data_IF_116137453018
#
_entry.id   IF_116137453018
#
_cell.length_a   1.000
_cell.length_b   1.000
_cell.length_c   1.000
_cell.angle_alpha   90.00
_cell.angle_beta   90.00
_cell.angle_gamma   90.00
#
_symmetry.space_group_name_H-M   'P 1'
#
loop_
_entity.id
_entity.type
_entity.pdbx_description
1 polymer ?
#
# COMPACT_ATOMS: atom_id res chain seq x y z
N UNK A 1 6.47 8.14 52.71
CA UNK A 1 5.30 8.58 51.05
C UNK A 1 6.77 7.70 50.21
N UNK A 2 6.80 6.65 49.70
CA UNK A 2 7.85 6.59 47.97
C UNK A 2 6.99 7.19 47.19
N UNK A 3 8.21 8.17 46.58
CA UNK A 3 8.02 8.75 45.37
C UNK A 3 7.71 7.93 44.59
N UNK A 4 6.59 7.70 43.20
CA UNK A 4 6.85 7.03 42.27
C UNK A 4 7.50 7.83 41.19
N UNK A 5 8.57 7.48 40.83
CA UNK A 5 9.67 7.78 39.97
C UNK A 5 8.85 7.55 38.34
N UNK A 6 7.94 8.34 38.11
CA UNK A 6 7.90 8.84 36.88
C UNK A 6 8.48 7.65 35.38
N UNK A 7 8.72 6.60 35.53
CA UNK A 7 9.00 6.47 34.04
C UNK A 7 8.58 6.98 32.82
N UNK A 8 9.17 8.10 32.44
CA UNK A 8 8.71 8.68 31.39
C UNK A 8 8.82 7.17 29.97
N UNK A 9 7.43 7.05 29.92
CA UNK A 9 7.13 5.67 28.74
C UNK A 9 8.11 5.88 27.28
N UNK A 10 9.07 4.80 27.27
CA UNK A 10 9.71 5.28 25.92
C UNK A 10 9.08 5.67 24.52
N UNK A 11 10.09 6.62 23.90
CA UNK A 11 9.21 7.18 22.46
C UNK A 11 9.30 6.44 21.04
N UNK A 12 10.60 5.23 21.24
CA UNK A 12 10.92 4.26 20.56
C UNK A 12 9.72 4.05 19.43
N UNK A 13 8.61 3.34 20.09
CA UNK A 13 7.47 2.72 19.61
C UNK A 13 6.97 3.59 18.71
N UNK A 14 6.01 4.37 19.45
CA UNK A 14 5.32 5.88 18.35
C UNK A 14 6.39 6.38 17.56
N UNK A 15 7.69 6.51 17.92
CA UNK A 15 8.34 7.50 16.60
C UNK A 15 8.77 6.36 15.72
N UNK A 16 9.08 4.88 15.73
CA UNK A 16 8.92 3.56 14.45
C UNK A 16 7.41 3.73 14.11
N UNK A 17 6.44 3.54 14.33
CA UNK A 17 4.74 4.09 13.89
C UNK A 17 5.07 5.04 13.04
N UNK A 18 5.57 6.09 13.18
CA UNK A 18 5.31 7.41 12.51
C UNK A 18 6.66 7.34 11.53
N UNK A 19 7.85 6.90 11.52
CA UNK A 19 8.18 6.72 9.99
C UNK A 19 7.55 5.71 9.39
N UNK A 20 7.08 4.62 9.60
CA UNK A 20 6.31 3.67 8.97
C UNK A 20 4.77 4.38 8.29
N UNK A 21 4.34 5.39 9.14
CA UNK A 21 3.25 6.48 8.30
C UNK A 21 3.74 7.30 7.32
N UNK A 22 4.83 8.01 7.87
CA UNK A 22 5.57 8.83 6.53
C UNK A 22 5.75 7.46 5.56
N UNK A 23 6.43 6.45 5.29
CA UNK A 23 6.72 5.41 4.32
C UNK A 23 5.48 5.38 3.73
N UNK A 24 4.44 4.90 4.30
CA UNK A 24 2.99 4.42 3.65
C UNK A 24 2.65 5.77 2.93
N UNK A 25 2.72 7.04 3.20
CA UNK A 25 2.55 8.23 2.82
C UNK A 25 3.02 8.69 1.54
N UNK A 26 4.27 8.58 1.94
CA UNK A 26 4.97 9.02 0.55
C UNK A 26 4.81 7.74 -0.64
N UNK A 27 4.64 6.72 -0.09
CA UNK A 27 4.78 5.51 -1.32
C UNK A 27 3.21 5.80 -2.00
N UNK A 28 2.39 6.31 -1.28
CA UNK A 28 1.18 6.44 -2.21
C UNK A 28 0.72 7.68 -2.60
N UNK A 29 1.84 8.90 -2.28
CA UNK A 29 1.35 10.10 -2.67
C UNK A 29 2.36 10.05 -4.25
N UNK A 30 3.59 8.95 -4.17
CA UNK A 30 4.82 8.97 -5.32
C UNK A 30 3.76 7.75 -6.25
N UNK A 31 3.31 6.92 -5.84
CA UNK A 31 2.22 5.67 -6.53
C UNK A 31 0.79 7.23 -7.09
N UNK A 32 0.45 7.70 -6.86
CA UNK A 32 -0.77 8.85 -7.51
C UNK A 32 0.00 9.69 -8.40
N UNK A 33 0.82 10.33 -8.45
CA UNK A 33 1.70 11.13 -9.16
C UNK A 33 2.46 10.16 -10.19
N UNK A 34 3.24 9.04 -10.25
CA UNK A 34 3.94 7.85 -10.96
C UNK A 34 2.78 6.56 -11.08
N UNK A 35 1.81 6.56 -11.18
CA UNK A 35 1.62 4.94 -11.23
C UNK A 35 2.24 3.92 -11.59
N UNK A 36 3.41 3.82 -12.38
CA UNK A 36 4.12 3.34 -13.24
C UNK A 36 5.04 2.88 -12.03
N UNK A 37 5.88 3.67 -11.23
CA UNK A 37 6.35 3.44 -10.61
C UNK A 37 5.91 2.27 -9.44
N UNK A 38 4.63 2.18 -9.30
CA UNK A 38 4.06 1.38 -8.39
C UNK A 38 4.25 -0.44 -9.04
N UNK A 39 3.70 0.21 -10.31
CA UNK A 39 4.30 -1.75 -11.38
C UNK A 39 5.39 -2.04 -11.31
N UNK A 40 6.50 -1.07 -11.41
CA UNK A 40 8.13 -1.24 -10.82
C UNK A 40 8.18 -2.06 -9.51
N UNK A 41 7.83 -1.22 -8.44
CA UNK A 41 7.77 -1.50 -6.83
C UNK A 41 7.15 -2.59 -6.85
N UNK A 42 5.94 -3.26 -7.33
CA UNK A 42 5.30 -4.50 -7.01
C UNK A 42 5.93 -5.50 -8.40
N UNK A 43 6.42 -5.17 -9.48
CA UNK A 43 6.97 -5.63 -10.69
C UNK A 43 5.54 -6.58 -11.41
N UNK A 44 4.47 -5.69 -11.09
CA UNK A 44 3.32 -6.10 -12.14
C UNK A 44 3.90 -5.49 -13.79
N UNK A 45 3.70 -6.48 -14.76
CA UNK A 45 4.29 -6.38 -15.87
C UNK A 45 3.63 -4.92 -16.47
N UNK A 46 4.66 -3.85 -17.31
CA UNK A 46 3.71 -2.80 -17.49
C UNK A 46 2.77 -3.42 -18.24
N UNK A 47 1.66 -2.56 -17.98
CA UNK A 47 0.49 -2.41 -19.04
C UNK A 47 1.38 -2.35 -20.29
N UNK A 48 1.10 -3.33 -20.98
CA UNK A 48 1.28 -3.18 -22.90
C UNK A 48 1.01 -1.66 -23.31
N UNK A 49 2.00 -0.98 -23.51
CA UNK A 49 1.63 0.84 -24.09
C UNK A 49 0.48 -0.06 -25.70
N UNK A 50 -0.78 0.53 -25.05
CA UNK A 50 -1.92 0.72 -25.85
C UNK A 50 -0.82 1.68 -27.11
N UNK A 51 -0.42 1.07 -28.26
CA UNK A 51 0.17 1.82 -28.90
C UNK A 51 -1.17 2.93 -29.35
N UNK A 52 -1.15 4.37 -29.26
CA UNK A 52 -1.36 5.31 -30.09
C UNK A 52 -1.23 5.04 -31.33
N UNK A 53 -2.50 4.04 -32.00
CA UNK A 53 -2.83 4.18 -33.14
C UNK A 53 -3.18 5.01 -33.71
N UNK A 54 -2.67 6.13 -34.20
CA UNK A 54 -2.87 6.91 -35.33
C UNK A 54 -3.97 5.98 -35.69
N UNK A 55 -5.39 6.71 -36.30
CA UNK A 55 -6.42 6.07 -37.71
C UNK A 55 -5.47 6.37 -38.18
N UNK A 56 -5.39 5.13 -39.67
CA UNK A 56 -5.21 4.94 -40.94
C UNK A 56 -5.60 2.98 -41.16
N UNK A 57 -6.60 3.17 -41.77
CA UNK A 57 -7.30 2.41 -43.23
C UNK A 57 -7.80 0.97 -42.63
N UNK A 58 -8.35 0.59 -43.26
CA UNK A 58 -9.25 -0.33 -44.27
C UNK A 58 -9.54 -1.55 -43.58
N UNK A 59 -10.97 -2.01 -44.24
CA UNK A 59 -11.65 -2.69 -43.67
C UNK A 59 -11.36 -4.39 -44.43
N UNK A 60 -11.18 -5.47 -43.71
CA UNK A 60 -11.72 -6.88 -43.83
C UNK A 60 -12.12 -7.52 -42.45
N UNK A 61 -13.62 -7.92 -42.41
CA UNK A 61 -14.03 -8.77 -42.22
C UNK A 61 -14.13 -9.85 -40.58
N UNK A 62 -14.37 -8.74 -39.52
CA UNK A 62 -14.26 -9.28 -37.96
C UNK A 62 -14.95 -8.14 -37.67
N UNK A 63 -16.57 -8.39 -37.38
CA UNK A 63 -16.86 -6.90 -36.38
C UNK A 63 -15.52 -5.98 -35.75
N UNK A 64 -15.27 -5.47 -36.03
CA UNK A 64 -13.60 -4.71 -35.49
C UNK A 64 -13.99 -3.76 -33.98
N UNK A 65 -15.10 -3.69 -32.88
CA UNK A 65 -15.71 -3.47 -31.64
C UNK A 65 -15.27 -4.18 -30.87
N UNK A 66 -15.50 -5.48 -30.85
CA UNK A 66 -15.87 -5.93 -29.57
C UNK A 66 -14.49 -6.43 -28.29
N UNK A 67 -13.22 -6.46 -29.52
CA UNK A 67 -12.03 -7.03 -28.85
C UNK A 67 -10.87 -6.04 -28.82
N UNK A 68 -11.28 -4.76 -29.35
CA UNK A 68 -11.00 -3.63 -28.97
C UNK A 68 -11.10 -3.19 -27.93
N UNK A 69 -12.70 -3.08 -27.68
CA UNK A 69 -13.19 -2.32 -26.66
C UNK A 69 -12.82 -3.27 -25.18
N UNK A 70 -13.15 -4.62 -25.51
CA UNK A 70 -12.40 -5.17 -24.24
C UNK A 70 -11.17 -5.51 -23.51
N UNK A 71 -10.05 -4.95 -24.61
CA UNK A 71 -9.07 -4.57 -24.15
C UNK A 71 -8.25 -3.50 -23.51
N UNK A 72 -9.09 -1.99 -24.11
CA UNK A 72 -8.96 -1.10 -23.22
C UNK A 72 -9.55 -1.11 -22.27
N UNK A 73 -10.55 -1.41 -21.81
CA UNK A 73 -11.67 -1.95 -20.88
C UNK A 73 -10.39 -2.26 -19.27
N UNK A 74 -9.67 -3.20 -20.35
CA UNK A 74 -8.95 -3.98 -19.04
C UNK A 74 -7.56 -2.95 -18.38
N UNK A 75 -7.46 -2.18 -18.95
CA UNK A 75 -6.24 -0.46 -19.10
C UNK A 75 -6.57 0.08 -18.46
N UNK A 76 -7.58 0.42 -18.36
CA UNK A 76 -8.53 1.29 -17.44
C UNK A 76 -8.78 0.77 -16.60
N UNK A 77 -9.49 -0.13 -16.46
CA UNK A 77 -9.55 -0.85 -14.80
C UNK A 77 -8.36 -1.56 -13.92
N UNK A 78 -7.34 -1.53 -14.55
CA UNK A 78 -5.69 -1.24 -14.23
C UNK A 78 -5.52 0.04 -13.39
N UNK A 79 -5.56 0.42 -14.47
CA UNK A 79 -5.11 2.14 -14.14
C UNK A 79 -6.16 2.69 -12.92
N UNK A 80 -7.46 2.12 -12.86
CA UNK A 80 -8.37 2.83 -11.89
C UNK A 80 -8.03 2.17 -9.96
N UNK A 81 -7.62 1.16 -10.19
CA UNK A 81 -6.97 -0.04 -9.08
C UNK A 81 -5.78 0.58 -8.69
N UNK A 82 -5.00 0.67 -9.18
CA UNK A 82 -3.55 1.10 -9.47
C UNK A 82 -3.72 2.80 -8.64
N UNK A 83 -4.59 3.62 -8.63
CA UNK A 83 -4.68 4.66 -8.25
C UNK A 83 -5.60 4.78 -6.72
N UNK A 84 -7.27 3.24 -6.98
CA UNK A 84 -7.36 3.23 -5.59
C UNK A 84 -6.65 3.13 -4.22
N UNK A 85 -5.27 1.88 -4.40
CA UNK A 85 -4.74 1.44 -4.10
C UNK A 85 -3.53 2.84 -3.41
N UNK A 86 -3.03 3.89 -4.18
CA UNK A 86 -2.31 4.75 -3.96
C UNK A 86 -3.47 5.60 -2.72
N UNK A 87 -4.52 6.15 -2.97
CA UNK A 87 -5.22 6.49 -2.09
C UNK A 87 -5.29 5.83 -0.56
N UNK A 88 -5.17 4.54 -1.10
CA UNK A 88 -5.47 3.50 0.61
C UNK A 88 -4.31 4.09 1.44
N UNK A 89 -2.88 3.70 0.49
CA UNK A 89 -1.80 4.10 0.95
C UNK A 89 -1.55 5.47 1.89
N UNK A 90 -1.80 6.19 1.13
CA UNK A 90 -1.68 8.06 1.66
C UNK A 90 -2.88 8.19 2.56
N UNK A 91 -4.05 7.31 2.66
CA UNK A 91 -5.23 7.46 3.94
C UNK A 91 -4.47 6.84 5.07
N UNK A 92 -4.02 5.77 4.80
CA UNK A 92 -3.12 4.71 6.24
C UNK A 92 -1.98 5.47 6.77
N UNK A 93 -1.46 6.21 5.86
CA UNK A 93 -0.20 6.78 6.54
C UNK A 93 -0.54 7.95 6.74
N UNK A 94 -1.87 9.36 6.48
CA UNK A 94 -2.02 10.44 7.15
C UNK A 94 -2.78 10.21 8.40
N UNK A 95 -3.39 9.18 8.90
CA UNK A 95 -4.54 8.93 9.80
C UNK A 95 -3.56 7.95 10.79
N UNK A 96 -2.11 7.26 10.53
CA UNK A 96 -0.86 7.25 11.46
C UNK A 96 -0.06 8.02 11.56
N UNK A 97 -0.06 9.18 10.66
CA UNK A 97 0.45 10.41 11.69
C UNK A 97 -0.08 11.12 12.15
N UNK A 98 -1.05 11.65 11.95
CA UNK A 98 -2.73 11.86 12.63
C UNK A 98 -2.83 11.57 14.47
N UNK A 99 -2.72 10.35 14.02
CA UNK A 99 -2.70 9.28 16.04
C UNK A 99 -1.44 9.35 16.48
N UNK A 100 -0.26 9.09 15.46
CA UNK A 100 1.11 9.51 16.23
C UNK A 100 1.07 11.34 16.36
N UNK A 101 0.18 12.25 16.48
CA UNK A 101 0.68 13.51 16.64
C UNK A 101 -0.29 13.38 17.84
N UNK A 102 -1.59 12.71 17.93
CA UNK A 102 -2.02 13.05 18.82
C UNK A 102 -1.91 12.62 19.96
N UNK A 103 -0.87 11.19 19.86
CA UNK A 103 -0.30 10.65 21.25
C UNK A 103 -1.03 9.54 21.78
N UNK A 104 -1.98 9.42 20.96
CA UNK A 104 -2.46 8.21 21.42
C UNK A 104 -2.36 6.75 21.04
N UNK A 105 -1.70 5.76 21.87
CA UNK A 105 -0.51 4.54 21.10
C UNK A 105 -1.45 3.23 20.75
N UNK A 106 -2.65 3.22 21.44
CA UNK A 106 -3.65 2.53 21.05
C UNK A 106 -3.77 2.11 19.97
N UNK A 107 -4.54 4.02 19.26
CA UNK A 107 -5.30 4.15 18.20
C UNK A 107 -4.21 3.80 16.84
N UNK A 108 -3.02 4.27 17.35
CA UNK A 108 -1.59 4.02 16.51
C UNK A 108 -1.11 2.81 16.37
N UNK A 109 -1.39 1.98 17.50
CA UNK A 109 -1.25 0.70 17.25
C UNK A 109 -2.44 -0.51 16.60
N UNK A 110 -3.49 0.15 16.81
CA UNK A 110 -4.76 -0.33 15.60
C UNK A 110 -4.69 -0.12 14.27
N UNK A 111 -4.09 1.28 13.99
CA UNK A 111 -3.47 1.89 12.90
C UNK A 111 -2.69 0.64 11.80
N UNK A 112 -1.69 0.38 12.80
CA UNK A 112 -0.40 -0.48 12.26
C UNK A 112 -0.81 -2.11 12.11
N UNK A 113 -1.47 -2.32 12.77
CA UNK A 113 -2.16 -3.76 12.73
C UNK A 113 -3.55 -4.02 11.20
N UNK A 114 -3.82 -2.68 11.05
CA UNK A 114 -4.83 -2.51 9.55
C UNK A 114 -3.98 -2.58 8.56
N UNK A 115 -2.39 -2.22 8.57
CA UNK A 115 -1.75 -1.89 7.52
C UNK A 115 -1.09 -3.02 7.35
N UNK A 116 -1.11 -4.22 8.36
CA UNK A 116 -0.32 -5.35 8.78
C UNK A 116 -1.35 -6.44 7.53
N UNK A 117 -2.57 -6.05 8.38
CA UNK A 117 -3.88 -6.86 7.40
C UNK A 117 -3.41 -6.45 5.73
N UNK A 118 -3.36 -5.33 5.26
CA UNK A 118 -3.09 -4.46 4.13
C UNK A 118 -1.93 -5.10 3.69
N UNK A 119 -0.83 -5.25 3.91
CA UNK A 119 0.90 -5.52 3.94
C UNK A 119 0.28 -7.26 3.62
N UNK A 120 -0.33 -8.17 4.36
CA UNK A 120 -0.77 -9.63 4.45
C UNK A 120 -1.62 -9.82 2.61
N UNK A 121 -2.97 -8.77 3.07
CA UNK A 121 -3.50 -9.29 1.63
C UNK A 121 -2.85 -8.86 0.39
N UNK A 122 -1.83 -7.89 -0.44
CA UNK A 122 -1.18 -7.66 -1.14
C UNK A 122 0.16 -8.82 -1.30
N UNK A 123 0.79 -9.33 -0.02
CA UNK A 123 1.20 -10.45 -0.75
C UNK A 123 0.66 -11.54 -1.42
N UNK A 124 -0.87 -12.25 -0.61
CA UNK A 124 -1.51 -13.08 -1.10
C UNK A 124 -1.73 -12.73 -2.52
N UNK A 125 -2.23 -11.44 -2.85
CA UNK A 125 -2.33 -11.55 -4.31
C UNK A 125 -1.04 -11.42 -5.27
N UNK A 126 -0.35 -10.82 -4.70
CA UNK A 126 1.31 -10.97 -5.16
C UNK A 126 1.75 -12.49 -5.59
N UNK A 127 1.01 -13.68 -4.68
CA UNK A 127 1.30 -14.94 -4.83
C UNK A 127 0.58 -15.59 -5.34
N UNK A 128 -0.46 -15.11 -5.91
CA UNK A 128 -1.97 -15.22 -6.70
C UNK A 128 -1.53 -14.65 -8.10
N UNK A 129 -0.80 -13.89 -8.65
CA UNK A 129 -1.26 -12.96 -9.69
C UNK A 129 0.65 -12.94 -10.28
N UNK A 130 1.63 -13.13 -9.77
CA UNK A 130 2.86 -13.13 -10.20
C UNK A 130 3.61 -14.43 -9.84
N UNK A 131 3.20 -15.28 -8.83
CA UNK A 131 3.21 -16.88 -8.75
C UNK A 131 4.85 -16.69 -8.01
N UNK A 132 5.11 -15.32 -7.38
CA UNK A 132 6.28 -15.38 -6.58
C UNK A 132 6.41 -14.04 -6.03
N UNK A 133 7.22 -13.92 -5.04
CA UNK A 133 7.65 -12.17 -4.29
C UNK A 133 7.02 -11.98 -3.26
N UNK A 134 6.11 -13.10 -2.78
CA UNK A 134 5.54 -12.43 -1.71
C UNK A 134 6.31 -12.51 -0.06
N UNK A 135 7.55 -12.69 0.27
CA UNK A 135 8.64 -12.49 0.90
C UNK A 135 8.74 -10.94 1.26
N UNK A 136 8.62 -10.23 -0.23
CA UNK A 136 9.04 -8.62 -0.35
C UNK A 136 8.07 -7.97 0.51
N UNK A 137 6.51 -8.39 0.47
CA UNK A 137 5.52 -8.36 0.95
C UNK A 137 5.66 -8.02 2.98
N UNK A 138 6.13 -9.79 2.74
CA UNK A 138 5.59 -10.24 4.37
C UNK A 138 6.76 -9.75 5.03
N UNK A 139 8.34 -9.43 4.25
CA UNK A 139 8.85 -8.92 5.58
C UNK A 139 8.96 -7.97 6.24
N UNK A 140 8.04 -7.33 5.59
CA UNK A 140 7.71 -6.02 6.77
C UNK A 140 6.63 -6.26 8.12
N UNK A 141 5.60 -7.57 7.67
CA UNK A 141 4.92 -8.12 8.96
C UNK A 141 5.36 -8.37 10.37
N UNK A 142 6.58 -9.36 10.11
CA UNK A 142 7.38 -9.19 11.65
C UNK A 142 7.42 -7.55 12.69
N UNK A 143 8.26 -6.88 11.54
CA UNK A 143 8.39 -5.56 12.59
C UNK A 143 7.33 -5.14 12.97
N UNK A 144 5.95 -4.61 11.74
CA UNK A 144 5.08 -4.12 11.97
C UNK A 144 4.35 -4.54 13.31
N UNK A 145 3.62 -5.90 13.54
CA UNK A 145 3.23 -6.64 14.09
C UNK A 145 3.94 -6.92 15.45
N UNK A 146 5.41 -6.64 15.79
CA UNK A 146 5.76 -6.61 16.93
C UNK A 146 5.69 -5.20 17.35
N UNK A 147 5.80 -4.08 16.63
CA UNK A 147 5.51 -2.25 17.27
C UNK A 147 4.43 -1.75 17.39
N UNK A 148 3.60 -2.96 16.57
CA UNK A 148 2.01 -3.07 17.10
C UNK A 148 1.78 -3.38 18.21
N UNK A 149 1.94 -5.00 18.57
CA UNK A 149 1.90 -5.61 19.93
C UNK A 149 2.25 -4.67 21.11
N UNK A 150 3.34 -4.18 20.89
CA UNK A 150 4.59 -3.00 21.92
C UNK A 150 3.41 -1.88 21.81
N UNK A 151 2.80 -1.54 21.14
CA UNK A 151 1.89 -0.09 21.32
C UNK A 151 0.51 -0.79 22.23
N UNK A 152 0.52 -1.82 21.39
CA UNK A 152 -1.29 -2.44 22.40
C UNK A 152 -1.07 -2.75 23.62
N UNK A 153 0.17 -2.72 24.25
CA UNK A 153 0.37 -3.27 25.62
C UNK A 153 0.33 -4.81 25.85
N UNK A 154 0.40 -5.49 24.56
CA UNK A 154 0.69 -7.31 24.39
C UNK A 154 2.15 -7.41 24.81
N UNK A 155 2.91 -6.81 24.62
CA UNK A 155 4.22 -7.02 25.28
C UNK A 155 4.67 -6.89 26.67
N UNK A 156 3.65 -6.14 27.43
CA UNK A 156 4.44 -5.88 28.32
C UNK A 156 3.27 -6.40 30.29
#
# INVERSE_FOLDING_TARGET
>A
MPSSSLSTPSQVLPNAAAVFSLMLSGTGISQLVRPESALELWRFPPAVPCSTSSSTASAAGTPPGVTATAKNQKGDLVHGLIRREAMRNVALGLVGLATWYRGDRRLLGCVLLCGCFTAFSDGLISRAVVGGEELRHWAFLPFMLSTAAGLLGWLG
#
